data_IF_379193582288
#
_entry.id   IF_379193582288
#
_cell.length_a   1.000
_cell.length_b   1.000
_cell.length_c   1.000
_cell.angle_alpha   90.00
_cell.angle_beta   90.00
_cell.angle_gamma   90.00
#
_symmetry.space_group_name_H-M   'P 1'
#
loop_
_entity.id
_entity.type
_entity.pdbx_description
1 polymer ?
#
# COMPACT_ATOMS: atom_id res chain seq x y z
N UNK A 1 -20.17 -12.76 -11.34
CA UNK A 1 -21.25 -12.84 -10.20
C UNK A 1 -21.34 -11.29 -9.82
N UNK A 2 -21.25 -10.70 -10.88
CA UNK A 2 -20.89 -9.40 -10.17
C UNK A 2 -21.45 -7.94 -10.26
N UNK A 3 -21.84 -7.19 -9.59
CA UNK A 3 -22.56 -6.32 -9.41
C UNK A 3 -21.99 -5.15 -10.14
N UNK A 4 -22.68 -4.92 -11.12
CA UNK A 4 -21.81 -3.89 -12.16
C UNK A 4 -22.52 -2.35 -11.89
N UNK A 5 -21.75 -1.27 -11.28
CA UNK A 5 -22.28 -0.25 -10.30
C UNK A 5 -22.59 1.01 -10.99
N UNK A 6 -22.58 0.80 -12.70
CA UNK A 6 -22.78 1.83 -13.73
C UNK A 6 -24.30 1.19 -13.62
N UNK A 7 -25.41 -0.09 -13.47
CA UNK A 7 -26.17 -0.56 -13.87
C UNK A 7 -27.56 -1.44 -12.95
N UNK A 8 -26.71 -1.80 -12.19
CA UNK A 8 -27.35 -2.04 -11.02
C UNK A 8 -27.93 -1.52 -9.55
N UNK A 9 -28.60 -1.94 -9.07
CA UNK A 9 -28.98 -1.24 -7.41
C UNK A 9 -27.92 -1.77 -6.63
N UNK A 10 -27.50 -1.17 -5.97
CA UNK A 10 -26.59 -1.44 -5.10
C UNK A 10 -26.14 -1.25 -3.56
N UNK A 11 -25.72 -1.34 -2.55
CA UNK A 11 -26.00 -0.27 -1.13
C UNK A 11 -24.62 -0.39 -0.83
N UNK A 12 -23.58 0.62 -1.04
CA UNK A 12 -22.09 1.22 -0.81
C UNK A 12 -22.20 0.47 0.89
N UNK A 13 -23.23 0.79 1.70
CA UNK A 13 -23.03 0.67 3.20
C UNK A 13 -23.14 -1.24 3.70
N UNK A 14 -23.78 -2.01 3.18
CA UNK A 14 -23.81 -3.28 2.65
C UNK A 14 -23.96 -3.86 3.92
N UNK A 15 -24.30 -3.87 5.21
CA UNK A 15 -23.81 -4.06 6.63
C UNK A 15 -23.84 -5.40 7.09
N UNK A 16 -24.90 -6.28 6.32
CA UNK A 16 -25.02 -7.51 6.87
C UNK A 16 -23.92 -8.62 6.33
N UNK A 17 -23.49 -8.12 5.14
CA UNK A 17 -22.55 -8.96 4.24
C UNK A 17 -20.97 -8.67 4.79
N UNK A 18 -20.91 -7.25 5.74
CA UNK A 18 -19.95 -6.44 6.32
C UNK A 18 -19.54 -7.41 7.80
N UNK A 19 -20.87 -7.41 8.25
CA UNK A 19 -20.86 -8.07 9.87
C UNK A 19 -20.72 -9.67 9.61
N UNK A 20 -21.10 -10.74 8.53
CA UNK A 20 -20.64 -11.62 8.19
C UNK A 20 -19.00 -11.30 7.56
N UNK A 21 -18.33 -10.96 7.17
CA UNK A 21 -17.04 -11.13 6.85
C UNK A 21 -16.33 -10.69 7.80
N UNK A 22 -16.59 -9.49 8.81
CA UNK A 22 -15.67 -9.32 9.94
C UNK A 22 -15.83 -10.77 11.14
N UNK A 23 -17.35 -11.26 11.21
CA UNK A 23 -17.57 -12.24 12.42
C UNK A 23 -16.58 -13.41 11.90
N UNK A 24 -16.46 -13.77 10.26
CA UNK A 24 -15.37 -14.86 9.94
C UNK A 24 -14.02 -14.53 10.11
N UNK A 25 -13.53 -13.11 9.85
CA UNK A 25 -12.30 -12.96 9.67
C UNK A 25 -12.07 -12.60 11.25
N UNK A 26 -12.85 -12.45 12.16
CA UNK A 26 -12.64 -12.72 13.63
C UNK A 26 -12.31 -13.54 14.22
N UNK A 27 -13.29 -14.61 13.85
CA UNK A 27 -13.20 -16.25 14.07
C UNK A 27 -11.59 -16.47 13.56
N UNK A 28 -11.38 -16.05 12.49
CA UNK A 28 -10.31 -16.96 11.45
C UNK A 28 -9.28 -16.73 12.45
N UNK A 29 -8.53 -14.97 12.28
CA UNK A 29 -7.77 -14.85 13.01
C UNK A 29 -7.32 -15.50 14.75
N UNK A 30 -8.66 -15.40 15.24
CA UNK A 30 -8.54 -16.26 16.69
C UNK A 30 -8.25 -17.67 16.81
N UNK A 31 -8.10 -18.12 15.63
CA UNK A 31 -7.97 -19.69 15.21
C UNK A 31 -9.15 -20.56 15.91
N UNK A 32 -10.24 -20.05 15.70
CA UNK A 32 -11.89 -20.55 16.37
C UNK A 32 -12.76 -21.11 15.08
N UNK A 33 -11.88 -21.35 13.72
CA UNK A 33 -12.74 -21.99 12.71
C UNK A 33 -12.06 -23.47 12.85
N UNK A 34 -13.15 -24.12 12.54
CA UNK A 34 -12.08 -25.34 11.84
C UNK A 34 -11.86 -25.64 10.90
N UNK A 35 -10.69 -26.48 10.40
CA UNK A 35 -10.12 -26.67 9.00
C UNK A 35 -11.03 -26.81 7.99
N UNK A 36 -12.05 -27.44 8.70
CA UNK A 36 -13.34 -28.11 7.51
C UNK A 36 -13.55 -26.82 6.86
N UNK A 37 -14.24 -25.94 7.87
CA UNK A 37 -15.08 -24.50 7.03
C UNK A 37 -14.06 -23.74 6.31
N UNK A 38 -12.62 -23.36 7.27
CA UNK A 38 -11.41 -22.69 6.64
C UNK A 38 -10.93 -23.35 5.00
N UNK A 39 -10.88 -24.56 4.67
CA UNK A 39 -10.91 -25.29 3.35
C UNK A 39 -12.60 -25.12 2.60
N UNK A 40 -13.37 -24.59 3.03
CA UNK A 40 -14.75 -24.98 2.31
C UNK A 40 -14.30 -23.36 2.21
N UNK A 41 -14.24 -22.43 2.96
CA UNK A 41 -14.71 -21.04 2.61
C UNK A 41 -13.51 -20.23 1.87
N UNK A 42 -11.88 -20.45 2.32
CA UNK A 42 -10.71 -19.85 1.63
C UNK A 42 -10.33 -20.74 0.58
N UNK A 43 -11.07 -22.03 0.77
CA UNK A 43 -10.32 -22.64 -0.73
C UNK A 43 -11.01 -22.75 -1.92
N UNK A 44 -12.48 -21.96 -1.83
CA UNK A 44 -13.46 -21.76 -2.96
C UNK A 44 -13.75 -20.13 -3.27
N UNK A 45 -13.08 -19.87 -4.65
CA UNK A 45 -12.88 -18.50 -4.99
C UNK A 45 -13.77 -17.87 -5.05
N UNK A 46 -15.20 -18.75 -5.89
CA UNK A 46 -16.42 -17.80 -5.87
C UNK A 46 -16.87 -17.67 -4.48
N UNK A 47 -16.91 -18.03 -3.33
CA UNK A 47 -17.15 -18.18 -2.17
C UNK A 47 -16.40 -16.59 -1.32
N UNK A 48 -14.69 -16.70 -1.53
CA UNK A 48 -14.25 -15.29 -1.27
C UNK A 48 -14.41 -14.31 -2.26
N UNK A 49 -14.76 -14.16 -3.48
CA UNK A 49 -15.07 -13.36 -4.42
C UNK A 49 -17.38 -12.85 -3.65
N UNK A 50 -17.79 -13.80 -3.30
CA UNK A 50 -18.42 -13.67 -2.33
C UNK A 50 -18.81 -12.98 -1.16
N UNK A 51 -17.70 -13.01 -0.21
CA UNK A 51 -17.32 -12.39 0.85
C UNK A 51 -16.82 -10.44 0.51
N UNK A 52 -15.55 -10.66 -0.75
CA UNK A 52 -15.19 -9.51 -1.01
C UNK A 52 -16.34 -8.41 -1.78
N UNK A 53 -16.89 -9.18 -2.09
CA UNK A 53 -18.29 -8.26 -3.20
C UNK A 53 -19.21 -6.94 -2.12
N UNK A 54 -18.68 -6.90 -1.33
CA UNK A 54 -19.56 -5.56 -0.17
C UNK A 54 -18.50 -4.45 -0.52
N UNK A 55 -16.97 -4.93 -0.21
CA UNK A 55 -15.75 -4.04 0.24
C UNK A 55 -15.94 -3.82 -1.35
N UNK A 56 -15.43 -4.53 -2.65
CA UNK A 56 -14.72 -4.82 -3.74
C UNK A 56 -16.17 -3.21 -4.53
N UNK A 57 -17.51 -3.47 -4.24
CA UNK A 57 -18.29 -2.80 -5.02
C UNK A 57 -18.03 -1.59 -4.60
N UNK A 58 -18.01 -1.34 -2.62
CA UNK A 58 -18.25 0.04 -2.01
C UNK A 58 -16.91 1.10 -3.05
N UNK A 59 -15.96 0.32 -2.71
CA UNK A 59 -14.53 0.79 -3.11
C UNK A 59 -14.62 0.81 -4.82
N UNK A 60 -15.05 0.57 -5.35
CA UNK A 60 -15.33 0.59 -6.83
C UNK A 60 -15.90 1.48 -7.22
N UNK A 61 -17.32 2.14 -6.37
CA UNK A 61 -18.03 3.45 -6.28
C UNK A 61 -17.38 4.18 -6.18
N UNK A 62 -16.73 4.58 -5.28
CA UNK A 62 -15.46 5.61 -4.98
C UNK A 62 -14.83 5.86 -5.59
N UNK A 63 -14.14 5.02 -6.98
CA UNK A 63 -13.17 4.94 -7.75
C UNK A 63 -13.98 5.56 -9.44
N UNK A 64 -15.22 5.04 -8.89
CA UNK A 64 -16.00 5.99 -10.48
C UNK A 64 -16.47 6.89 -10.17
N UNK A 65 -16.63 7.72 -8.89
CA UNK A 65 -17.03 8.88 -8.13
C UNK A 65 -15.84 9.64 -8.75
N UNK A 66 -14.63 9.78 -8.40
CA UNK A 66 -13.65 10.10 -8.31
C UNK A 66 -12.95 10.39 -9.62
N UNK A 67 -13.45 9.03 -10.43
CA UNK A 67 -13.16 9.47 -12.06
C UNK A 67 -14.12 10.36 -12.75
N UNK A 68 -15.09 10.42 -12.04
CA UNK A 68 -16.44 11.33 -12.84
C UNK A 68 -16.54 13.17 -12.96
N UNK A 69 -15.78 13.35 -13.97
CA UNK A 69 -15.41 15.09 -14.13
C UNK A 69 -16.94 16.06 -14.00
N UNK A 70 -17.96 15.56 -13.60
CA UNK A 70 -19.08 16.58 -14.24
C UNK A 70 -20.81 16.11 -14.08
N UNK A 71 -20.53 15.69 -12.79
CA UNK A 71 -22.25 15.38 -12.79
C UNK A 71 -22.16 16.63 -11.51
N UNK A 72 -23.79 17.43 -12.36
CA UNK A 72 -24.19 18.36 -11.90
C UNK A 72 -25.11 17.94 -10.18
N UNK A 73 -25.29 16.28 -10.24
CA UNK A 73 -26.51 16.21 -9.15
C UNK A 73 -25.68 15.38 -7.84
N UNK A 74 -24.05 15.51 -7.82
CA UNK A 74 -22.89 15.01 -6.90
C UNK A 74 -23.27 15.44 -5.14
N UNK A 75 -24.33 16.47 -4.99
CA UNK A 75 -24.41 16.30 -3.77
C UNK A 75 -25.26 15.30 -2.60
N UNK A 76 -25.65 14.50 -3.35
CA UNK A 76 -26.28 13.33 -2.74
C UNK A 76 -25.08 12.51 -2.92
N UNK A 77 -24.74 12.45 -3.67
CA UNK A 77 -23.13 11.26 -3.43
C UNK A 77 -21.85 11.50 -2.92
N UNK A 78 -21.53 12.68 -2.78
CA UNK A 78 -20.99 13.86 -2.02
C UNK A 78 -21.22 13.56 -0.32
N UNK A 79 -22.78 13.37 -0.38
CA UNK A 79 -22.97 13.47 1.40
C UNK A 79 -22.52 11.90 1.77
N UNK A 80 -22.68 10.65 0.43
CA UNK A 80 -22.77 9.26 0.81
C UNK A 80 -21.37 9.11 0.95
N UNK A 81 -20.83 9.50 0.09
CA UNK A 81 -19.39 8.44 -0.03
C UNK A 81 -18.58 9.80 1.30
N UNK A 82 -18.78 11.34 1.61
CA UNK A 82 -18.02 12.08 2.43
C UNK A 82 -18.68 11.15 3.94
N UNK A 83 -19.88 10.65 4.10
CA UNK A 83 -20.38 9.67 5.30
C UNK A 83 -19.93 8.33 5.21
N UNK A 84 -19.06 7.78 4.11
CA UNK A 84 -18.65 6.83 4.31
C UNK A 84 -17.06 7.02 4.52
N UNK A 85 -16.50 8.02 4.46
CA UNK A 85 -14.92 8.38 4.48
C UNK A 85 -14.61 9.61 5.27
N UNK A 86 -15.40 10.10 5.90
CA UNK A 86 -15.35 11.66 6.81
C UNK A 86 -15.63 11.04 7.88
N UNK A 87 -16.78 10.00 7.91
CA UNK A 87 -17.39 9.94 9.22
C UNK A 87 -16.46 9.44 10.62
N UNK A 88 -16.78 8.73 11.41
CA UNK A 88 -16.24 7.79 12.44
C UNK A 88 -16.54 6.74 12.20
N UNK A 89 -17.53 6.67 10.99
CA UNK A 89 -17.25 4.90 10.27
C UNK A 89 -16.36 4.79 9.79
N UNK A 90 -14.79 5.14 9.56
CA UNK A 90 -13.86 5.01 8.90
C UNK A 90 -13.33 3.00 9.10
N UNK A 91 -14.58 2.20 10.38
CA UNK A 91 -14.74 1.13 10.77
C UNK A 91 -15.04 0.50 9.34
N UNK A 92 -16.01 0.88 8.53
CA UNK A 92 -16.52 0.14 7.46
C UNK A 92 -15.70 0.09 6.06
N UNK A 93 -14.46 1.42 6.21
CA UNK A 93 -13.75 1.42 5.35
C UNK A 93 -12.05 0.64 5.81
N UNK A 94 -11.90 -0.02 7.17
CA UNK A 94 -11.02 -0.71 7.66
C UNK A 94 -11.44 -2.24 7.46
N UNK A 95 -12.91 -2.45 7.61
CA UNK A 95 -13.34 -3.96 7.27
C UNK A 95 -12.84 -4.40 5.56
N UNK A 96 -13.66 -3.12 5.04
CA UNK A 96 -13.00 -3.53 3.14
C UNK A 96 -12.01 -3.59 3.44
N UNK A 97 -10.74 -3.31 3.66
CA UNK A 97 -8.86 -3.23 3.56
C UNK A 97 -8.93 -4.70 4.06
N UNK A 98 -9.42 -5.00 5.15
CA UNK A 98 -9.11 -6.48 5.55
C UNK A 98 -9.96 -7.69 4.84
N UNK A 99 -10.99 -7.15 4.17
CA UNK A 99 -11.86 -7.89 3.21
C UNK A 99 -10.72 -7.65 2.00
N UNK A 100 -10.22 -6.80 1.50
CA UNK A 100 -9.29 -7.27 0.38
C UNK A 100 -7.71 -8.27 0.87
N UNK A 101 -7.29 -7.58 2.25
CA UNK A 101 -5.72 -8.17 2.43
C UNK A 101 -6.77 -9.96 2.27
N UNK A 102 -7.54 -9.96 2.82
CA UNK A 102 -8.13 -12.01 2.39
C UNK A 102 -8.29 -12.55 1.52
N UNK A 103 -8.62 -11.41 0.06
CA UNK A 103 -8.88 -11.75 -1.56
C UNK A 103 -7.15 -11.98 -1.78
N UNK A 104 -6.19 -10.82 -1.33
CA UNK A 104 -4.93 -10.98 -1.97
C UNK A 104 -4.41 -12.27 -1.23
N UNK A 105 -4.66 -12.75 0.04
CA UNK A 105 -3.88 -13.71 0.55
C UNK A 105 -4.62 -15.03 0.26
N UNK A 106 -5.51 -15.39 -0.42
CA UNK A 106 -6.52 -16.44 -0.92
C UNK A 106 -6.41 -16.76 -2.27
N UNK A 107 -6.80 -15.94 -2.83
CA UNK A 107 -6.91 -15.69 -4.59
C UNK A 107 -5.69 -16.23 -5.13
N UNK A 108 -5.88 -16.75 -6.45
CA UNK A 108 -5.08 -16.60 -7.60
C UNK A 108 -4.41 -15.07 -7.76
N UNK A 109 -3.34 -14.64 -8.10
CA UNK A 109 -2.79 -13.43 -8.16
C UNK A 109 -3.50 -12.96 -9.06
N UNK A 110 -3.18 -13.39 -10.41
CA UNK A 110 -4.70 -13.36 -11.78
C UNK A 110 -5.22 -12.80 -11.58
N UNK A 111 -6.11 -13.79 -10.78
CA UNK A 111 -7.69 -13.34 -10.81
C UNK A 111 -8.48 -12.59 -10.02
N UNK A 112 -7.38 -12.54 -8.74
CA UNK A 112 -7.47 -10.97 -7.73
C UNK A 112 -7.39 -9.83 -8.84
N UNK A 113 -6.27 -9.51 -9.60
CA UNK A 113 -6.11 -8.49 -9.94
C UNK A 113 -7.34 -8.32 -11.35
N UNK A 114 -7.53 -9.54 -11.79
CA UNK A 114 -8.91 -9.41 -12.53
C UNK A 114 -10.01 -8.92 -12.28
N UNK A 115 -10.59 -10.06 -11.04
CA UNK A 115 -11.34 -9.63 -10.40
C UNK A 115 -11.80 -7.86 -9.91
N UNK A 116 -10.62 -7.59 -9.41
CA UNK A 116 -10.62 -5.86 -8.96
C UNK A 116 -10.49 -5.21 -10.10
N UNK A 117 -10.13 -4.81 -11.53
CA UNK A 117 -10.19 -4.22 -12.78
C UNK A 117 -11.36 -4.31 -13.70
N UNK A 118 -12.06 -5.85 -13.32
CA UNK A 118 -13.64 -5.68 -13.70
C UNK A 118 -14.10 -4.95 -12.91
N UNK A 119 -14.29 -4.56 -11.74
CA UNK A 119 -14.93 -3.85 -10.61
C UNK A 119 -14.88 -2.63 -10.84
N UNK A 120 -13.40 -1.92 -10.70
CA UNK A 120 -13.06 -0.99 -11.21
C UNK A 120 -13.23 -0.14 -12.22
N UNK A 121 -13.22 -0.97 -13.41
CA UNK A 121 -13.84 -0.11 -14.77
C UNK A 121 -15.26 -1.23 -15.23
N UNK A 122 -16.02 -1.27 -14.85
CA UNK A 122 -17.48 -2.23 -15.65
C UNK A 122 -17.33 -2.36 -16.58
N UNK A 123 -17.56 -1.00 -17.06
CA UNK A 123 -17.32 -0.95 -18.89
C UNK A 123 -16.39 -1.67 -19.27
N UNK A 124 -15.78 -2.28 -19.30
CA UNK A 124 -14.80 -3.70 -19.97
C UNK A 124 -15.41 -4.99 -19.59
N UNK A 125 -16.44 -5.34 -18.97
CA UNK A 125 -17.18 -6.15 -18.82
C UNK A 125 -17.80 -6.85 -19.70
N UNK A 126 -18.03 -5.53 -20.87
CA UNK A 126 -18.58 -6.25 -21.90
C UNK A 126 -18.08 -6.39 -23.12
N UNK A 127 -16.25 -6.02 -23.01
CA UNK A 127 -15.57 -6.94 -24.31
C UNK A 127 -14.65 -7.90 -23.93
N UNK A 128 -14.54 -7.89 -22.59
CA UNK A 128 -13.47 -8.91 -21.79
C UNK A 128 -13.80 -9.66 -21.23
N UNK A 129 -13.65 -10.88 -20.61
CA UNK A 129 -14.05 -11.88 -19.70
C UNK A 129 -12.93 -12.50 -19.17
N UNK A 130 -12.83 -13.10 -17.95
CA UNK A 130 -12.04 -13.70 -17.43
C UNK A 130 -11.07 -14.71 -17.47
N UNK A 131 -10.96 -15.48 -19.21
CA UNK A 131 -10.04 -16.29 -19.93
C UNK A 131 -8.95 -15.34 -20.60
N UNK A 132 -9.10 -14.05 -20.36
CA UNK A 132 -8.42 -13.21 -21.36
C UNK A 132 -7.14 -12.81 -20.34
N UNK A 133 -5.89 -12.92 -20.53
CA UNK A 133 -4.49 -12.72 -19.86
C UNK A 133 -4.93 -11.24 -19.31
N UNK A 134 -4.40 -10.84 -17.65
CA UNK A 134 -4.15 -9.56 -17.35
C UNK A 134 -3.54 -8.70 -17.92
N UNK A 135 -2.19 -9.10 -18.73
CA UNK A 135 -1.80 -7.78 -19.75
C UNK A 135 -2.38 -7.57 -21.16
N UNK A 136 -3.58 -8.35 -21.38
CA UNK A 136 -3.90 -7.73 -22.66
C UNK A 136 -5.15 -6.83 -21.64
N UNK A 137 -5.74 -7.32 -20.60
CA UNK A 137 -6.77 -6.27 -20.17
C UNK A 137 -6.30 -5.07 -19.70
N UNK A 138 -4.92 -4.51 -18.97
CA UNK A 138 -3.87 -4.08 -19.01
C UNK A 138 -4.07 -3.07 -20.60
N UNK A 139 -3.84 -3.40 -21.67
CA UNK A 139 -3.57 -2.12 -22.85
C UNK A 139 -5.16 -1.67 -22.95
N UNK A 140 -6.12 -2.08 -22.48
CA UNK A 140 -7.31 -1.12 -22.79
C UNK A 140 -7.15 0.13 -22.46
N UNK A 141 -8.22 1.04 -23.74
CA UNK A 141 -8.16 2.83 -22.84
C UNK A 141 -8.41 2.42 -22.15
N UNK A 142 -9.40 2.05 -21.16
CA UNK A 142 -9.63 2.32 -19.65
C UNK A 142 -8.67 2.78 -18.94
N UNK A 143 -7.57 1.77 -18.84
CA UNK A 143 -6.51 2.19 -18.26
C UNK A 143 -5.43 3.20 -18.86
N UNK A 144 -5.60 3.63 -20.20
CA UNK A 144 -4.62 4.73 -20.70
C UNK A 144 -4.73 5.92 -20.06
N UNK A 145 -6.31 6.35 -19.24
CA UNK A 145 -6.41 7.52 -18.82
C UNK A 145 -5.57 7.24 -17.22
N UNK A 146 -4.89 6.51 -16.77
CA UNK A 146 -4.45 6.13 -15.75
C UNK A 146 -5.38 6.14 -14.79
N UNK A 147 -6.24 6.80 -14.13
CA UNK A 147 -7.05 6.69 -13.11
C UNK A 147 -7.07 5.59 -12.59
N UNK A 148 -7.99 4.00 -13.37
CA UNK A 148 -8.83 3.09 -12.87
C UNK A 148 -7.82 2.25 -12.37
N UNK A 149 -6.39 2.73 -12.74
CA UNK A 149 -5.09 1.79 -12.55
C UNK A 149 -4.49 2.50 -11.01
N UNK A 150 -4.44 3.67 -11.03
CA UNK A 150 -4.26 4.66 -10.12
C UNK A 150 -4.95 4.06 -8.41
N UNK A 151 -6.36 4.05 -8.54
CA UNK A 151 -7.47 3.31 -7.64
C UNK A 151 -6.86 1.73 -7.24
N UNK A 152 -6.17 1.02 -8.33
CA UNK A 152 -6.26 -0.04 -8.52
C UNK A 152 -4.94 -0.30 -7.61
N UNK A 153 -4.11 0.36 -7.69
CA UNK A 153 -2.45 0.88 -6.93
C UNK A 153 -2.56 0.84 -5.70
N UNK A 154 -3.06 1.86 -5.71
CA UNK A 154 -3.53 2.79 -3.98
C UNK A 154 -4.38 1.16 -3.21
N UNK A 155 -5.24 0.55 -3.71
CA UNK A 155 -5.76 -0.67 -2.99
C UNK A 155 -5.05 -1.58 -2.92
N UNK A 156 -4.08 -1.98 -3.91
CA UNK A 156 -3.23 -3.22 -3.32
C UNK A 156 -2.00 -2.40 -2.72
N UNK A 157 -1.35 -1.52 -2.87
CA UNK A 157 -0.33 -1.24 -2.20
C UNK A 157 -0.74 -0.53 -0.08
N UNK A 158 -2.04 -0.36 -0.15
CA UNK A 158 -2.43 0.19 0.83
C UNK A 158 -2.44 -1.34 1.43
N UNK A 159 -3.63 -2.47 0.64
CA UNK A 159 -3.47 -3.78 1.71
C UNK A 159 -2.40 -4.42 1.89
N UNK A 160 -0.97 -4.37 1.20
CA UNK A 160 0.11 -4.50 1.60
C UNK A 160 1.18 -4.00 2.78
N UNK A 161 1.06 -2.66 2.84
CA UNK A 161 1.94 -2.33 3.79
C UNK A 161 1.18 -1.75 5.39
N UNK A 162 -0.46 -1.45 4.94
CA UNK A 162 -0.78 -1.39 6.67
C UNK A 162 -1.53 -2.78 7.24
N UNK A 163 -0.52 -3.22 6.89
CA UNK A 163 -0.63 -4.80 7.65
C UNK A 163 -0.63 -5.10 8.87
N UNK A 164 -1.52 -3.69 10.21
CA UNK A 164 -1.90 -4.41 11.61
C UNK A 164 -2.80 -5.43 11.91
N UNK A 165 -3.32 -5.75 11.29
CA UNK A 165 -4.44 -6.87 11.61
C UNK A 165 -3.92 -8.64 10.92
N UNK A 166 -2.96 -8.57 10.10
CA UNK A 166 -2.05 -9.90 9.75
C UNK A 166 -0.73 -9.92 10.30
N UNK A 167 0.26 -9.05 10.71
CA UNK A 167 0.95 -9.37 11.74
C UNK A 167 0.73 -9.97 12.91
N UNK A 168 2.34 -10.48 12.91
CA UNK A 168 2.24 -11.26 14.51
C UNK A 168 3.13 -9.83 15.44
N UNK A 169 2.12 -9.46 16.20
CA UNK A 169 3.07 -8.83 17.01
C UNK A 169 2.33 -8.78 18.54
N UNK A 170 2.91 -8.22 19.77
CA UNK A 170 2.81 -8.45 21.15
C UNK A 170 1.84 -7.49 21.53
N UNK A 171 1.36 -6.68 20.82
CA UNK A 171 0.38 -5.58 20.84
C UNK A 171 -0.05 -4.80 19.35
N UNK A 172 -0.93 -5.36 19.00
CA UNK A 172 -1.76 -4.64 17.61
C UNK A 172 -2.31 -3.77 18.17
N UNK A 173 -3.62 -3.41 18.66
CA UNK A 173 -4.32 -2.20 19.15
C UNK A 173 -3.65 -1.02 19.47
N UNK A 174 -2.42 -1.33 19.75
CA UNK A 174 -1.09 -0.09 20.12
C UNK A 174 -0.76 0.51 18.73
N UNK A 175 -0.41 -0.59 18.65
CA UNK A 175 0.28 0.06 16.92
C UNK A 175 -0.59 0.47 16.12
N UNK A 176 -2.08 -0.16 15.70
CA UNK A 176 -2.52 0.31 15.07
C UNK A 176 -3.26 1.48 15.55
N UNK A 177 -3.42 2.04 16.99
CA UNK A 177 -3.46 3.12 17.45
C UNK A 177 -2.85 4.07 16.80
N UNK A 178 -1.14 4.27 17.25
CA UNK A 178 -0.07 4.52 16.60
C UNK A 178 -0.29 4.93 15.19
N UNK A 179 -0.42 4.33 14.39
CA UNK A 179 -1.03 4.65 12.69
C UNK A 179 -2.36 5.10 12.73
N UNK A 180 -2.85 5.33 13.06
CA UNK A 180 -4.59 6.02 13.56
C UNK A 180 -4.21 7.73 13.45
N UNK A 181 -3.50 7.55 14.77
CA UNK A 181 -2.59 9.13 15.49
C UNK A 181 -1.63 9.72 14.36
N UNK A 182 -0.74 8.85 14.30
CA UNK A 182 0.02 9.52 13.00
C UNK A 182 -0.54 10.53 11.91
N UNK A 183 -1.77 9.70 11.00
CA UNK A 183 -2.12 9.63 10.03
C UNK A 183 -2.99 11.12 10.31
N UNK A 184 -4.03 10.94 10.74
CA UNK A 184 -5.09 12.46 11.63
C UNK A 184 -4.14 13.08 11.90
N UNK A 185 -3.13 13.19 12.60
CA UNK A 185 -2.21 14.51 13.16
C UNK A 185 -1.46 14.94 11.76
N UNK A 186 -1.02 14.60 10.93
CA UNK A 186 -0.65 14.86 9.91
C UNK A 186 -1.00 15.59 8.87
N UNK A 187 -2.92 15.22 8.44
CA UNK A 187 -3.73 16.10 8.33
C UNK A 187 -3.76 17.91 8.60
N UNK A 188 -3.20 18.13 9.90
CA UNK A 188 -3.42 19.50 10.63
C UNK A 188 -3.44 19.40 12.09
N UNK A 189 -3.11 20.09 12.66
CA UNK A 189 -2.95 20.37 14.03
C UNK A 189 -4.63 20.29 14.95
N UNK A 190 -4.75 19.36 15.89
CA UNK A 190 -5.98 19.31 16.82
C UNK A 190 -5.56 19.85 18.21
N UNK A 191 -7.03 19.47 18.56
CA UNK A 191 -7.30 19.92 20.38
C UNK A 191 -7.57 18.66 20.39
N UNK A 192 -6.70 17.99 21.78
CA UNK A 192 -6.49 16.26 22.46
C UNK A 192 -8.51 16.03 22.36
N UNK A 193 -9.35 17.18 22.92
CA UNK A 193 -10.56 16.88 23.41
C UNK A 193 -11.10 16.81 21.95
N UNK A 194 -10.83 17.69 20.54
CA UNK A 194 -11.61 16.46 19.41
C UNK A 194 -10.79 15.75 18.68
N UNK A 195 -9.65 14.94 18.94
CA UNK A 195 -8.79 14.16 18.67
C UNK A 195 -9.56 12.80 19.32
N UNK A 196 -9.68 12.80 21.05
CA UNK A 196 -10.59 12.56 21.65
C UNK A 196 -11.87 11.44 20.86
N UNK A 197 -12.44 12.26 20.95
CA UNK A 197 -14.28 12.58 20.38
C UNK A 197 -14.37 11.58 19.52
N UNK A 198 -13.68 11.83 18.06
CA UNK A 198 -13.42 10.81 17.40
C UNK A 198 -13.00 9.72 17.30
N UNK A 199 -11.90 9.29 18.48
CA UNK A 199 -11.50 7.93 18.39
C UNK A 199 -12.09 7.25 19.04
N UNK A 200 -12.87 7.48 20.16
CA UNK A 200 -13.60 6.99 21.17
C UNK A 200 -15.47 6.82 20.24
N UNK A 201 -15.48 7.12 19.69
CA UNK A 201 -16.70 7.01 18.74
C UNK A 201 -16.45 5.78 17.67
N UNK A 202 -15.65 5.54 17.16
CA UNK A 202 -15.02 4.05 17.01
C UNK A 202 -14.72 3.49 17.77
N UNK A 203 -14.19 3.09 18.77
CA UNK A 203 -13.45 2.11 19.56
C UNK A 203 -14.62 1.27 20.29
N UNK A 204 -15.64 2.40 21.31
CA UNK A 204 -16.86 2.20 21.87
C UNK A 204 -17.80 0.95 21.46
N UNK A 205 -17.90 0.59 20.25
CA UNK A 205 -18.35 -0.29 19.54
C UNK A 205 -17.92 -1.53 19.89
N UNK A 206 -17.10 -1.69 20.24
CA UNK A 206 -16.02 -3.33 19.80
C UNK A 206 -15.16 -3.62 21.39
N UNK A 207 -14.51 -2.65 22.01
CA UNK A 207 -13.73 -2.89 23.56
C UNK A 207 -14.80 -2.35 24.58
N UNK A 208 -14.62 -4.29 25.32
CA UNK A 208 -15.08 -3.99 26.28
C UNK A 208 -14.61 -3.40 27.65
N UNK A 209 -13.61 -2.59 27.63
CA UNK A 209 -13.04 -2.03 29.06
C UNK A 209 -12.21 -1.00 27.79
N UNK A 210 -13.18 0.00 28.02
CA UNK A 210 -12.80 1.14 27.84
C UNK A 210 -11.64 2.35 28.45
N UNK A 211 -10.90 1.79 29.76
CA UNK A 211 -9.98 1.93 30.82
C UNK A 211 -8.90 1.70 30.05
N UNK A 212 -8.23 0.58 29.74
CA UNK A 212 -7.17 0.15 28.90
C UNK A 212 -6.99 1.04 27.59
N UNK A 213 -8.02 1.28 26.89
CA UNK A 213 -7.62 1.77 25.32
C UNK A 213 -7.72 3.31 26.51
N UNK A 214 -7.54 3.57 27.05
CA UNK A 214 -7.42 5.45 27.54
C UNK A 214 -6.28 5.47 27.76
N UNK A 215 -5.65 4.84 28.54
CA UNK A 215 -3.98 4.70 29.19
C UNK A 215 -3.43 4.54 27.64
N UNK A 216 -3.69 3.84 27.29
CA UNK A 216 -3.29 3.41 25.39
C UNK A 216 -2.91 4.57 24.61
N UNK A 217 -4.00 5.34 24.48
CA UNK A 217 -4.20 6.12 23.93
C UNK A 217 -3.33 7.43 24.29
N UNK A 218 -3.22 8.07 25.84
CA UNK A 218 -2.30 8.93 26.10
C UNK A 218 -1.22 8.75 25.68
N UNK A 219 -0.47 7.34 26.17
CA UNK A 219 0.94 7.17 25.83
C UNK A 219 1.24 7.54 24.42
N UNK A 220 0.60 6.94 23.15
CA UNK A 220 0.68 6.83 22.63
C UNK A 220 0.41 8.23 21.53
N UNK A 221 -0.62 9.15 22.14
CA UNK A 221 -0.54 11.14 22.03
C UNK A 221 0.66 11.38 22.20
N UNK A 222 1.42 10.96 23.33
CA UNK A 222 2.60 11.93 24.22
C UNK A 222 3.68 11.00 23.16
N UNK A 223 3.75 9.93 22.75
CA UNK A 223 4.88 8.89 21.87
C UNK A 223 5.03 9.83 20.58
N UNK A 224 3.71 10.14 20.15
CA UNK A 224 3.90 10.76 18.13
C UNK A 224 2.98 11.92 17.98
N UNK A 225 3.20 13.19 19.48
CA UNK A 225 2.82 14.22 19.16
C UNK A 225 3.76 15.16 19.98
N UNK A 226 3.49 16.76 19.55
CA UNK A 226 4.39 17.73 20.30
C UNK A 226 3.02 18.46 20.78
N UNK A 227 2.81 19.16 22.06
CA UNK A 227 2.05 20.21 22.23
C UNK A 227 2.33 21.29 21.92
N UNK A 228 1.58 22.16 21.27
CA UNK A 228 2.12 23.10 20.94
C UNK A 228 0.90 24.38 21.48
N UNK A 229 1.65 25.08 22.59
CA UNK A 229 0.75 26.29 22.94
C UNK A 229 0.12 27.34 22.09
N UNK A 230 -0.93 27.18 22.48
CA UNK A 230 -2.00 28.06 21.51
C UNK A 230 -2.49 29.20 22.44
N UNK A 231 -2.55 30.37 21.53
CA UNK A 231 -3.33 31.39 22.49
C UNK A 231 -5.14 31.16 23.26
N UNK A 232 -5.75 30.24 22.82
CA UNK A 232 -6.58 29.72 22.78
C UNK A 232 -6.02 28.64 23.75
N UNK A 233 -7.11 28.42 25.30
CA UNK A 233 -6.89 27.80 26.44
C UNK A 233 -7.16 26.55 26.04
N UNK A 234 -7.36 25.96 24.83
CA UNK A 234 -7.10 24.05 24.44
C UNK A 234 -6.09 24.31 23.84
N UNK A 235 -5.37 23.29 24.81
CA UNK A 235 -3.98 22.14 24.21
C UNK A 235 -3.88 22.02 22.55
N UNK A 236 -3.81 22.33 21.95
CA UNK A 236 -3.78 22.02 20.75
C UNK A 236 -2.26 20.70 20.33
N UNK A 237 -2.63 19.89 19.45
CA UNK A 237 -1.38 19.10 18.98
C UNK A 237 -1.03 19.02 17.90
N UNK A 238 0.53 18.66 17.77
CA UNK A 238 1.02 18.15 16.22
C UNK A 238 1.90 17.09 16.41
N UNK A 239 1.77 16.59 14.78
CA UNK A 239 2.59 15.41 14.67
C UNK A 239 4.21 15.75 14.64
N UNK A 240 5.05 14.72 15.62
CA UNK A 240 6.58 15.05 15.67
C UNK A 240 7.03 14.84 14.24
N UNK A 241 8.33 15.67 14.11
CA UNK A 241 8.78 15.30 12.63
C UNK A 241 9.26 13.85 12.18
N UNK A 242 9.61 13.34 12.81
CA UNK A 242 10.33 12.22 12.94
C UNK A 242 9.05 10.95 12.37
N UNK A 243 8.10 10.73 12.63
CA UNK A 243 6.92 10.61 12.21
C UNK A 243 6.31 10.67 10.91
N UNK A 244 6.76 11.73 9.82
CA UNK A 244 6.60 12.37 8.84
C UNK A 244 6.96 11.07 7.93
N UNK A 245 8.67 10.33 8.35
CA UNK A 245 9.47 9.68 7.43
C UNK A 245 8.63 8.50 6.91
N UNK A 246 7.74 8.02 7.66
CA UNK A 246 7.13 6.51 7.48
C UNK A 246 5.63 7.11 7.21
N UNK A 247 5.16 8.19 6.79
CA UNK A 247 3.86 8.71 6.46
C UNK A 247 3.26 7.59 5.16
N UNK A 248 2.66 6.89 5.39
CA UNK A 248 2.09 6.62 3.77
C UNK A 248 0.62 7.60 3.14
N UNK A 249 1.63 8.78 2.59
CA UNK A 249 0.74 9.26 1.34
C UNK A 249 -0.40 9.28 1.28
N UNK A 250 -0.40 7.73 0.80
CA UNK A 250 -1.94 7.20 0.09
C UNK A 250 -2.95 6.22 1.38
N UNK A 251 -2.25 6.56 2.26
CA UNK A 251 -2.93 5.82 3.39
C UNK A 251 -4.69 6.23 3.55
N UNK A 252 -4.98 5.07 2.95
CA UNK A 252 -6.69 5.20 3.13
C UNK A 252 -7.68 6.08 2.47
N UNK A 253 -7.06 6.45 0.75
CA UNK A 253 -7.59 7.27 0.37
C UNK A 253 -8.27 8.51 0.85
N UNK A 254 -7.74 9.73 1.18
CA UNK A 254 -7.75 10.39 1.77
C UNK A 254 -9.06 11.27 0.69
N UNK A 255 -10.31 11.75 1.61
CA UNK A 255 -10.85 12.46 0.68
C UNK A 255 -10.31 13.26 0.00
N UNK A 256 -10.61 13.49 -1.31
CA UNK A 256 -9.38 13.93 -2.29
C UNK A 256 -8.99 15.23 -1.69
N UNK A 257 -9.74 16.17 -1.20
CA UNK A 257 -8.84 17.67 -1.12
C UNK A 257 -8.15 17.50 0.53
N UNK A 258 -8.15 16.26 1.00
CA UNK A 258 -7.36 16.46 2.38
C UNK A 258 -5.97 15.34 1.65
N UNK A 259 -5.87 14.73 0.83
CA UNK A 259 -4.58 13.95 0.12
C UNK A 259 -3.77 14.75 -0.36
N UNK A 260 -3.99 15.53 -0.97
CA UNK A 260 -3.36 17.08 -1.54
C UNK A 260 -2.60 18.24 -0.26
N UNK A 261 -3.31 17.74 0.36
CA UNK A 261 -2.73 18.95 1.63
C UNK A 261 -1.51 18.24 2.13
N UNK A 262 -1.70 16.75 2.16
CA UNK A 262 -0.64 15.98 2.81
C UNK A 262 0.68 16.04 2.36
N UNK A 263 0.49 15.50 0.56
CA UNK A 263 1.18 15.49 -0.17
C UNK A 263 1.83 16.47 -0.40
N UNK A 264 1.47 18.06 -0.68
CA UNK A 264 2.04 19.29 -0.35
C UNK A 264 3.26 19.36 0.87
N UNK A 265 2.76 19.15 1.86
CA UNK A 265 3.59 19.26 3.13
C UNK A 265 4.64 18.53 3.38
N UNK A 266 4.33 16.98 2.77
CA UNK A 266 5.73 15.92 2.51
C UNK A 266 6.64 16.62 1.34
N UNK A 267 6.20 17.04 0.36
CA UNK A 267 7.04 17.84 -0.71
C UNK A 267 7.76 19.04 -0.07
N UNK A 268 7.04 19.64 0.80
CA UNK A 268 8.19 20.91 1.31
C UNK A 268 9.12 20.39 2.30
N UNK A 269 8.70 18.98 3.23
CA UNK A 269 9.29 18.55 4.28
C UNK A 269 10.63 18.27 3.46
N UNK A 270 10.28 17.13 2.44
CA UNK A 270 11.36 16.34 2.19
C UNK A 270 12.61 17.51 1.17
N UNK A 271 11.74 18.56 0.85
CA UNK A 271 12.64 19.60 -0.10
C UNK A 271 13.72 20.01 0.68
N UNK A 272 13.21 20.66 2.09
CA UNK A 272 14.34 20.75 3.31
C UNK A 272 14.85 19.65 3.86
N UNK A 273 15.02 18.23 3.28
CA UNK A 273 15.72 17.30 3.90
C UNK A 273 14.99 17.31 5.58
N UNK A 274 14.20 17.63 5.82
CA UNK A 274 13.35 17.52 6.90
C UNK A 274 12.98 16.11 7.56
N UNK A 275 12.42 15.90 6.22
CA UNK A 275 11.75 14.14 6.80
C UNK A 275 12.23 13.59 5.04
N UNK A 276 12.09 12.07 4.91
CA UNK A 276 12.56 11.36 4.02
C UNK A 276 11.11 10.39 4.04
N UNK A 277 10.83 9.33 2.97
CA UNK A 277 10.45 8.65 2.58
C UNK A 277 11.13 6.85 3.43
N UNK A 278 10.42 6.32 3.91
CA UNK A 278 10.63 4.96 5.00
C UNK A 278 9.69 4.72 4.98
N UNK A 279 9.49 3.06 4.76
CA UNK A 279 8.70 2.05 4.43
C UNK A 279 8.51 2.15 6.25
N UNK A 280 7.33 1.40 6.57
CA UNK A 280 7.05 1.14 8.23
C UNK A 280 7.80 0.01 8.33
N UNK A 281 8.20 -0.40 9.70
CA UNK A 281 8.40 -1.85 10.13
C UNK A 281 7.65 -2.85 9.38
N UNK A 282 8.42 -3.86 9.15
CA UNK A 282 7.09 -4.65 8.39
C UNK A 282 7.42 -5.91 9.14
N UNK A 283 6.45 -6.49 9.98
CA UNK A 283 6.10 -7.88 10.40
C UNK A 283 6.69 -8.83 9.82
N UNK A 284 6.26 -10.18 10.75
CA UNK A 284 6.22 -11.86 10.40
C UNK A 284 4.52 -11.58 9.96
N UNK A 285 4.07 -12.00 8.55
CA UNK A 285 2.59 -12.55 8.49
C UNK A 285 2.40 -13.69 9.61
N UNK A 286 0.91 -13.44 9.96
CA UNK A 286 0.22 -14.62 10.46
C UNK A 286 0.20 -15.81 9.06
N UNK A 287 0.63 -17.02 9.35
CA UNK A 287 -0.06 -18.21 8.46
C UNK A 287 -0.69 -17.70 7.27
N UNK A 288 -2.28 -17.77 8.14
CA UNK A 288 -3.12 -17.35 7.65
C UNK A 288 -2.91 -16.15 6.49
N UNK A 289 -2.37 -15.50 6.41
CA UNK A 289 -2.03 -14.16 5.53
C UNK A 289 -0.82 -14.29 4.24
N UNK A 290 0.06 -15.17 4.92
CA UNK A 290 1.26 -15.83 4.00
C UNK A 290 1.02 -15.61 2.25
N UNK A 291 0.11 -15.91 1.94
CA UNK A 291 -0.48 -15.65 0.30
C UNK A 291 -0.35 -14.14 -0.15
N UNK A 292 -0.46 -12.84 1.12
CA UNK A 292 -0.19 -11.68 0.56
C UNK A 292 1.73 -11.77 0.25
N UNK A 293 2.21 -12.61 0.59
CA UNK A 293 3.85 -12.47 -0.12
C UNK A 293 3.75 -13.00 -1.02
N UNK A 294 3.14 -14.42 -1.47
CA UNK A 294 2.98 -14.70 -3.27
C UNK A 294 2.54 -14.03 -3.54
N UNK A 295 1.41 -13.21 -3.36
CA UNK A 295 0.91 -12.32 -4.16
C UNK A 295 2.38 -11.33 -4.58
N UNK A 296 2.29 -10.34 -3.53
CA UNK A 296 3.77 -9.52 -3.59
C UNK A 296 4.79 -10.02 -4.79
N UNK A 297 4.98 -11.14 -4.57
CA UNK A 297 6.47 -11.96 -5.41
C UNK A 297 5.48 -12.63 -6.49
N UNK A 298 4.45 -12.30 -6.96
CA UNK A 298 3.95 -12.77 -8.31
C UNK A 298 4.37 -12.49 -9.13
N UNK A 299 4.34 -13.08 -10.35
CA UNK A 299 4.56 -12.53 -11.77
C UNK A 299 3.77 -11.83 -12.26
N UNK A 300 2.40 -11.51 -11.86
CA UNK A 300 1.43 -11.39 -12.30
C UNK A 300 1.43 -9.52 -11.83
N UNK A 301 1.68 -9.90 -10.35
CA UNK A 301 1.95 -8.08 -10.28
C UNK A 301 3.15 -7.62 -10.01
N UNK A 302 4.19 -8.33 -10.58
CA UNK A 302 5.37 -8.04 -11.62
C UNK A 302 4.98 -7.11 -12.83
N UNK A 303 3.74 -8.13 -13.73
CA UNK A 303 3.54 -7.69 -14.67
C UNK A 303 2.62 -6.59 -14.66
N UNK A 304 1.99 -6.05 -13.71
CA UNK A 304 1.19 -4.75 -13.09
C UNK A 304 2.61 -3.63 -12.98
N UNK A 305 3.28 -3.83 -12.61
CA UNK A 305 4.20 -3.29 -12.29
C UNK A 305 4.87 -2.51 -13.41
N UNK A 306 5.45 -3.64 -14.45
CA UNK A 306 6.16 -3.62 -15.62
C UNK A 306 5.40 -2.62 -16.36
N UNK A 307 4.00 -2.81 -16.14
CA UNK A 307 3.20 -2.62 -17.59
C UNK A 307 3.26 -0.90 -17.15
N UNK A 308 3.38 -0.67 -15.87
CA UNK A 308 3.32 1.07 -15.55
C UNK A 308 4.61 1.47 -15.99
N UNK A 309 5.61 0.99 -16.29
CA UNK A 309 7.02 1.12 -16.06
C UNK A 309 7.15 1.66 -17.45
N UNK A 310 7.27 0.70 -18.34
CA UNK A 310 6.50 0.77 -19.82
C UNK A 310 6.17 1.62 -20.37
N UNK A 311 4.79 1.66 -19.88
CA UNK A 311 3.90 2.75 -20.99
C UNK A 311 4.59 4.48 -19.69
N UNK A 312 5.29 4.42 -19.10
CA UNK A 312 5.79 5.75 -18.78
C UNK A 312 7.56 6.10 -19.91
N UNK A 313 8.34 4.70 -19.88
CA UNK A 313 9.60 4.96 -20.86
C UNK A 313 8.35 5.52 -21.93
N UNK A 314 8.07 4.88 -22.39
CA UNK A 314 7.49 5.11 -23.77
C UNK A 314 6.56 6.44 -24.38
N UNK A 315 6.31 6.79 -22.76
CA UNK A 315 5.19 8.32 -23.04
C UNK A 315 5.81 9.19 -22.93
N UNK A 316 7.44 9.20 -23.06
CA UNK A 316 7.94 10.75 -22.77
C UNK A 316 7.90 12.11 -23.28
N UNK A 317 6.98 12.84 -21.97
CA UNK A 317 6.43 13.67 -22.31
C UNK A 317 5.01 14.36 -22.08
N UNK A 318 4.30 13.34 -21.93
CA UNK A 318 3.18 13.62 -21.07
C UNK A 318 3.01 13.60 -19.54
N UNK A 319 3.31 14.61 -18.56
CA UNK A 319 3.43 14.83 -17.25
C UNK A 319 1.73 15.22 -17.17
N UNK A 320 0.80 13.89 -17.06
CA UNK A 320 -0.14 14.00 -16.14
C UNK A 320 0.35 13.75 -14.95
N UNK A 321 -0.47 14.49 -13.72
CA UNK A 321 -0.82 14.00 -12.43
C UNK A 321 -0.59 12.42 -11.84
N UNK A 322 -1.89 12.03 -12.61
CA UNK A 322 -1.95 11.06 -12.67
C UNK A 322 -1.13 9.77 -12.87
N UNK A 323 -0.76 9.81 -13.91
CA UNK A 323 0.16 8.84 -14.32
C UNK A 323 1.52 9.09 -13.19
N UNK A 324 1.78 10.32 -12.57
CA UNK A 324 3.00 10.07 -11.48
C UNK A 324 2.53 9.29 -10.19
N UNK A 325 1.41 9.46 -9.93
CA UNK A 325 0.76 8.89 -8.85
C UNK A 325 0.72 7.32 -8.53
N UNK A 326 0.69 6.82 -10.25
CA UNK A 326 0.53 5.56 -10.40
C UNK A 326 2.55 4.82 -10.44
N UNK A 327 3.39 5.79 -10.76
CA UNK A 327 4.85 6.17 -10.36
C UNK A 327 5.22 6.02 -8.89
N UNK A 328 4.61 6.60 -8.45
CA UNK A 328 5.10 6.79 -7.08
C UNK A 328 4.48 5.28 -5.96
N UNK A 329 3.28 4.81 -6.73
CA UNK A 329 2.59 3.74 -5.62
C UNK A 329 3.69 2.64 -6.29
N UNK A 330 3.80 2.36 -7.57
CA UNK A 330 4.76 1.07 -7.92
C UNK A 330 5.95 1.52 -7.43
N UNK A 331 6.69 2.48 -7.73
CA UNK A 331 8.28 2.43 -6.52
C UNK A 331 8.18 2.32 -5.32
N UNK A 332 7.03 2.55 -4.69
CA UNK A 332 6.79 2.19 -3.08
C UNK A 332 6.68 0.43 -3.29
N UNK A 333 6.29 0.39 -4.26
CA UNK A 333 5.73 -1.05 -4.10
C UNK A 333 7.25 -1.56 -4.63
N UNK A 334 7.85 -1.32 -4.76
CA UNK A 334 9.22 -1.86 -5.18
C UNK A 334 10.25 -2.01 -4.02
N UNK A 335 10.14 -0.42 -3.54
CA UNK A 335 10.80 -0.54 -1.76
C UNK A 335 10.47 -1.37 -0.93
N UNK A 336 9.04 -1.95 -1.23
CA UNK A 336 8.57 -2.92 -0.55
C UNK A 336 8.85 -4.38 -0.74
N UNK A 337 9.03 -4.82 -2.09
CA UNK A 337 9.50 -5.94 -2.31
C UNK A 337 10.70 -6.25 -1.97
N UNK A 338 11.35 -5.31 -2.20
CA UNK A 338 12.84 -5.68 -1.38
C UNK A 338 13.49 -5.66 -0.18
N UNK A 339 12.30 -4.41 0.76
CA UNK A 339 12.81 -5.07 1.85
C UNK A 339 12.16 -6.13 2.56
N UNK A 340 10.79 -6.36 2.32
CA UNK A 340 10.38 -7.55 3.06
C UNK A 340 11.16 -8.86 2.20
N UNK A 341 11.98 -8.76 1.22
CA UNK A 341 13.04 -9.46 1.03
C UNK A 341 14.56 -9.61 1.53
N UNK A 342 15.03 -8.87 1.83
CA UNK A 342 16.00 -8.81 2.39
C UNK A 342 15.83 -8.97 4.14
N UNK A 343 14.45 -8.86 4.63
CA UNK A 343 14.41 -9.23 6.10
C UNK A 343 14.05 -10.87 6.16
N UNK A 344 13.84 -11.43 5.03
CA UNK A 344 13.40 -12.83 5.28
C UNK A 344 14.58 -13.83 4.98
N UNK A 345 15.02 -14.84 5.87
CA UNK A 345 15.39 -15.80 5.92
C UNK A 345 15.64 -16.71 4.94
N UNK A 346 16.09 -16.65 3.89
CA UNK A 346 16.53 -17.82 2.98
C UNK A 346 14.84 -17.43 1.98
N UNK A 347 14.68 -16.57 1.42
CA UNK A 347 13.26 -16.80 0.67
C UNK A 347 14.02 -16.99 -0.65
N UNK A 348 12.96 -17.56 -1.44
CA UNK A 348 13.12 -17.69 -2.92
C UNK A 348 12.85 -16.51 -3.77
N UNK A 349 11.80 -15.59 -2.61
CA UNK A 349 11.62 -13.96 -3.56
C UNK A 349 12.72 -13.48 -3.71
N UNK A 350 13.80 -13.18 -2.94
CA UNK A 350 15.19 -12.33 -2.63
C UNK A 350 15.76 -12.61 -4.25
N UNK A 351 16.05 -13.99 -4.40
CA UNK A 351 16.65 -13.55 -6.07
C UNK A 351 15.70 -13.41 -7.21
N UNK A 352 14.64 -13.49 -7.25
CA UNK A 352 13.23 -13.04 -8.23
C UNK A 352 13.52 -11.09 -7.97
N UNK A 353 13.62 -11.12 -6.61
CA UNK A 353 13.28 -9.32 -6.79
C UNK A 353 14.43 -8.69 -6.92
N UNK A 354 15.90 -9.16 -6.89
CA UNK A 354 16.94 -8.36 -7.81
C UNK A 354 16.48 -8.80 -8.87
N UNK A 355 16.23 -10.07 -9.60
CA UNK A 355 16.19 -9.94 -10.79
C UNK A 355 15.38 -9.00 -11.46
N UNK A 356 14.15 -9.29 -10.50
CA UNK A 356 13.25 -7.77 -11.14
C UNK A 356 13.94 -6.44 -11.36
N UNK A 357 14.68 -5.96 -10.04
CA UNK A 357 14.87 -4.77 -9.76
C UNK A 357 16.09 -4.66 -10.61
N UNK A 358 17.13 -5.31 -11.05
CA UNK A 358 18.46 -4.98 -11.39
C UNK A 358 18.54 -5.69 -12.60
N UNK A 359 17.74 -7.01 -12.88
CA UNK A 359 17.82 -7.67 -14.22
C UNK A 359 17.42 -6.95 -15.73
N UNK A 360 18.04 -6.97 -16.64
CA UNK A 360 18.37 -6.08 -17.94
C UNK A 360 17.45 -6.26 -18.81
N UNK A 361 15.94 -5.70 -18.71
CA UNK A 361 15.05 -5.75 -19.85
C UNK A 361 14.68 -5.02 -21.22
N UNK A 362 14.43 -6.15 -22.10
CA UNK A 362 14.53 -5.33 -23.60
C UNK A 362 13.18 -4.48 -23.41
N UNK A 363 12.15 -4.80 -22.77
CA UNK A 363 10.92 -3.50 -22.95
C UNK A 363 10.96 -2.27 -21.83
N UNK A 364 12.31 -2.27 -21.45
CA UNK A 364 12.93 -1.24 -20.82
C UNK A 364 13.85 -0.46 -21.68
N UNK A 365 14.00 -0.95 -22.98
CA UNK A 365 15.28 -0.48 -23.75
C UNK A 365 16.56 -0.84 -23.30
N UNK A 366 16.91 -2.24 -23.03
CA UNK A 366 18.07 -2.96 -22.13
C UNK A 366 18.38 -2.20 -20.90
N UNK A 367 17.41 -1.93 -20.51
CA UNK A 367 18.01 -0.89 -19.17
C UNK A 367 17.49 -2.07 -17.88
N UNK A 368 18.03 -1.76 -16.46
CA UNK A 368 17.05 -2.10 -15.35
C UNK A 368 15.81 -1.34 -14.96
N UNK A 369 15.06 -1.93 -13.60
CA UNK A 369 13.96 -1.03 -12.60
C UNK A 369 15.08 0.09 -12.18
N UNK A 370 16.15 -0.11 -11.54
CA UNK A 370 16.24 0.72 -11.02
C UNK A 370 17.60 1.86 -11.45
N UNK A 371 18.13 1.78 -12.54
CA UNK A 371 18.48 2.83 -13.40
C UNK A 371 17.56 3.64 -13.93
N UNK A 372 16.17 2.64 -14.84
CA UNK A 372 15.38 3.66 -15.08
C UNK A 372 14.73 5.06 -13.85
N UNK A 373 14.23 4.41 -12.75
CA UNK A 373 13.95 5.21 -12.04
C UNK A 373 15.16 5.94 -11.21
N UNK A 374 16.16 5.92 -11.20
CA UNK A 374 17.27 6.64 -11.31
C UNK A 374 17.24 8.21 -12.45
N UNK A 375 17.18 7.51 -13.71
CA UNK A 375 16.82 8.84 -14.85
C UNK A 375 15.39 9.17 -14.63
N UNK A 376 14.33 9.14 -14.38
CA UNK A 376 13.17 9.18 -13.85
C UNK A 376 13.61 10.61 -12.83
N UNK A 377 13.96 9.95 -11.64
CA UNK A 377 14.13 11.20 -10.82
C UNK A 377 14.90 12.41 -11.32
N UNK A 378 15.74 12.10 -11.68
CA UNK A 378 16.65 13.38 -12.44
C UNK A 378 16.01 14.12 -13.43
N UNK A 379 15.38 13.29 -14.59
CA UNK A 379 14.21 14.27 -15.45
C UNK A 379 13.31 14.77 -14.72
N UNK A 380 12.25 14.11 -13.60
CA UNK A 380 11.20 14.82 -13.42
C UNK A 380 11.61 15.60 -12.39
N UNK A 381 12.50 15.55 -11.40
CA UNK A 381 12.92 16.63 -10.33
C UNK A 381 11.45 16.39 -9.27
N UNK A 382 10.98 15.68 -9.06
CA UNK A 382 9.81 15.61 -7.90
C UNK A 382 10.75 14.80 -6.38
N UNK A 383 10.04 16.37 -5.77
CA UNK A 383 10.98 15.91 -4.44
C UNK A 383 10.04 14.47 -3.75
N UNK A 384 9.24 14.37 -3.77
CA UNK A 384 8.71 13.01 -3.03
C UNK A 384 9.11 11.64 -4.12
N UNK A 385 8.50 11.78 -5.50
CA UNK A 385 9.64 10.58 -5.97
C UNK A 385 11.01 10.65 -6.22
N UNK A 386 11.54 11.48 -5.85
CA UNK A 386 13.19 11.53 -5.63
C UNK A 386 13.52 10.99 -4.58
N UNK A 387 12.78 11.74 -3.09
CA UNK A 387 13.20 10.67 -1.28
C UNK A 387 12.82 9.12 -1.52
N UNK A 388 11.72 9.07 -3.19
CA UNK A 388 11.47 7.29 -2.42
C UNK A 388 12.44 6.89 -3.64
N UNK A 389 12.74 7.01 -4.08
CA UNK A 389 14.01 6.91 -5.21
C UNK A 389 15.40 6.39 -4.40
N UNK A 390 15.71 7.74 -3.17
CA UNK A 390 16.91 7.60 -2.85
C UNK A 390 16.66 6.26 -1.58
N UNK A 391 15.45 6.12 -1.11
CA UNK A 391 15.32 4.98 -0.01
C UNK A 391 15.10 4.07 -0.83
N UNK A 392 14.89 3.52 -2.07
CA UNK A 392 15.45 2.29 -2.94
C UNK A 392 16.73 1.99 -3.30
N UNK A 393 17.44 3.47 -3.27
CA UNK A 393 18.88 3.16 -3.43
C UNK A 393 19.56 2.44 -1.98
N UNK A 394 19.22 3.14 -0.98
CA UNK A 394 19.13 2.97 0.37
C UNK A 394 19.12 1.49 1.04
N UNK A 395 18.45 1.19 0.55
CA UNK A 395 17.81 -0.28 0.73
C UNK A 395 18.63 -1.16 -0.22
N UNK A 396 18.99 -0.61 -1.27
CA UNK A 396 19.88 -1.33 -1.83
C UNK A 396 21.40 -1.25 -1.77
N UNK A 397 21.59 -0.66 -0.88
CA UNK A 397 23.05 -0.67 -0.47
C UNK A 397 23.80 0.29 -1.62
N UNK A 398 23.07 0.77 -2.62
CA UNK A 398 23.92 1.48 -3.70
C UNK A 398 24.11 2.93 -3.34
N UNK A 399 25.57 3.62 -2.98
CA UNK A 399 25.64 5.18 -3.12
C UNK A 399 24.85 5.75 -3.57
N UNK A 400 24.23 7.04 -3.34
CA UNK A 400 23.90 8.28 -3.61
C UNK A 400 24.29 9.10 -4.52
N UNK A 401 25.70 8.91 -5.09
CA UNK A 401 26.28 9.50 -5.82
C UNK A 401 26.24 8.61 -7.46
N UNK A 402 26.19 7.51 -7.09
CA UNK A 402 26.39 6.34 -7.90
C UNK A 402 25.28 7.05 -9.47
N UNK A 403 24.29 7.46 -9.44
CA UNK A 403 23.74 8.37 -10.56
C UNK A 403 23.76 9.41 -11.20
N UNK A 404 24.53 10.04 -10.19
CA UNK A 404 24.74 11.46 -10.16
C UNK A 404 25.14 11.98 -12.31
N UNK A 405 26.27 11.19 -12.45
CA UNK A 405 26.69 11.02 -13.83
C UNK A 405 26.23 9.91 -15.08
N UNK A 406 24.37 10.12 -14.99
CA UNK A 406 23.87 9.56 -15.58
C UNK A 406 23.62 9.82 -16.48
N UNK A 407 24.05 9.94 -17.83
CA UNK A 407 23.77 10.48 -19.33
C UNK A 407 22.55 10.27 -19.83
N UNK A 408 22.13 10.88 -20.54
CA UNK A 408 20.73 11.37 -21.26
C UNK A 408 20.89 10.57 -22.17
N UNK A 409 21.91 10.42 -22.81
CA UNK A 409 21.86 9.36 -24.02
C UNK A 409 21.90 7.93 -23.79
N UNK A 410 20.81 7.11 -24.67
CA UNK A 410 20.37 5.69 -24.60
C UNK A 410 21.43 4.70 -24.19
N UNK A 411 22.91 4.98 -24.34
CA UNK A 411 24.15 4.19 -24.56
C UNK A 411 24.64 4.28 -23.45
N UNK A 412 24.77 5.40 -22.63
CA UNK A 412 24.97 5.56 -21.23
C UNK A 412 24.20 5.05 -19.96
N UNK A 413 23.30 5.37 -20.14
CA UNK A 413 21.98 4.58 -19.23
C UNK A 413 22.09 2.89 -19.67
N UNK A 414 21.94 2.29 -20.45
CA UNK A 414 22.72 0.70 -20.80
C UNK A 414 24.32 0.66 -20.47
N UNK A 415 24.71 1.04 -20.13
CA UNK A 415 26.34 1.01 -19.36
C UNK A 415 25.94 0.79 -18.10
N UNK A 416 25.61 2.27 -17.74
CA UNK A 416 25.03 2.30 -16.03
C UNK A 416 24.12 1.49 -15.52
N UNK A 417 23.07 0.78 -16.08
CA UNK A 417 22.07 -0.22 -15.64
C UNK A 417 23.30 -1.80 -15.89
N UNK A 418 24.01 -2.36 -16.32
CA UNK A 418 25.17 -3.49 -16.57
C UNK A 418 25.57 -3.18 -15.20
N UNK A 419 26.38 -2.04 -15.30
CA UNK A 419 27.45 -1.71 -13.76
C UNK A 419 26.41 -1.77 -12.64
N UNK A 420 25.15 -1.54 -12.94
CA UNK A 420 24.36 -1.50 -11.66
C UNK A 420 24.41 -2.94 -10.79
N UNK A 421 24.03 -4.05 -11.97
CA UNK A 421 23.38 -5.68 -11.85
C UNK A 421 25.04 -5.73 -10.85
N UNK A 422 26.34 -5.92 -11.20
CA UNK A 422 27.33 -6.46 -10.61
C UNK A 422 27.67 -5.41 -9.31
N UNK A 423 27.24 -4.18 -9.22
CA UNK A 423 26.94 -3.55 -8.11
C UNK A 423 26.26 -4.16 -6.79
N UNK A 424 24.78 -4.01 -7.20
CA UNK A 424 24.00 -4.60 -6.34
C UNK A 424 23.96 -5.97 -5.98
N UNK A 425 24.35 -7.00 -6.78
CA UNK A 425 24.79 -8.19 -6.58
C UNK A 425 26.12 -8.50 -5.43
N UNK A 426 27.01 -8.16 -5.58
CA UNK A 426 28.14 -7.68 -4.58
C UNK A 426 27.18 -7.28 -3.09
N UNK A 427 26.55 -5.91 -2.82
CA UNK A 427 26.54 -5.71 -1.75
C UNK A 427 25.46 -6.62 -1.18
N UNK A 428 24.59 -6.96 -1.87
CA UNK A 428 23.31 -7.83 -1.44
C UNK A 428 23.70 -9.04 -1.41
N UNK A 429 24.46 -9.80 -1.56
CA UNK A 429 25.26 -11.03 -1.52
C UNK A 429 25.85 -11.11 -0.11
N UNK A 430 26.21 -10.13 0.48
CA UNK A 430 27.10 -9.51 1.58
C UNK A 430 26.46 -9.54 2.71
N UNK A 431 24.99 -8.95 2.51
CA UNK A 431 24.08 -8.86 2.80
C UNK A 431 23.29 -10.12 3.69
N UNK A 432 23.11 -11.23 2.53
CA UNK A 432 22.26 -12.22 2.44
C UNK A 432 23.73 -13.22 3.74
N UNK A 433 25.17 -13.18 3.61
CA UNK A 433 25.77 -13.75 4.01
C UNK A 433 25.42 -13.35 5.74
N UNK A 434 25.90 -11.98 5.89
CA UNK A 434 25.73 -11.45 7.68
C UNK A 434 24.18 -12.30 8.04
N UNK A 435 23.21 -11.99 7.59
CA UNK A 435 22.22 -12.56 7.77
C UNK A 435 21.98 -13.87 8.33
N UNK A 436 22.55 -15.25 7.62
CA UNK A 436 22.88 -16.44 7.51
C UNK A 436 24.06 -16.58 8.72
N UNK A 437 24.75 -15.72 9.36
CA UNK A 437 25.85 -16.29 9.81
C UNK A 437 25.58 -15.50 11.42
N UNK A 438 24.73 -14.42 11.57
CA UNK A 438 24.20 -14.39 12.90
C UNK A 438 23.10 -15.20 13.29
N UNK A 439 22.20 -15.55 12.64
CA UNK A 439 21.50 -16.95 12.77
C UNK A 439 22.07 -18.41 13.30
N UNK A 440 23.18 -18.50 12.92
CA UNK A 440 24.08 -19.67 13.32
C UNK A 440 24.38 -19.61 14.87
N UNK A 441 24.93 -18.05 15.25
CA UNK A 441 25.29 -17.69 15.87
C UNK A 441 24.42 -17.98 17.40
N UNK A 442 23.15 -17.25 17.10
CA UNK A 442 22.09 -17.37 18.06
C UNK A 442 21.20 -18.92 17.93
N UNK A 443 21.02 -19.60 16.88
CA UNK A 443 20.91 -21.10 17.53
C UNK A 443 22.44 -21.36 17.81
N UNK A 444 23.23 -21.14 18.23
CA UNK A 444 24.35 -22.42 18.42
C UNK A 444 24.35 -22.05 20.60
N UNK A 445 23.63 -20.50 20.70
CA UNK A 445 23.62 -20.27 21.64
C UNK A 445 22.82 -20.52 22.07
N UNK A 446 21.40 -20.19 22.02
CA UNK A 446 19.84 -21.69 22.68
C UNK A 446 20.32 -22.70 22.51
N UNK A 447 21.14 -23.67 21.83
CA UNK A 447 21.26 -25.39 21.85
C UNK A 447 22.19 -25.07 23.54
N UNK A 448 23.57 -23.99 23.61
CA UNK A 448 24.08 -23.70 24.77
C UNK A 448 23.13 -23.71 25.68
N UNK A 449 22.19 -22.61 25.80
CA UNK A 449 21.32 -22.64 27.55
C UNK A 449 20.57 -23.67 27.64
N UNK A 450 20.55 -25.02 26.75
CA UNK A 450 19.49 -25.84 27.34
C UNK A 450 20.00 -26.66 27.82
#
# INVERSE_FOLDING_TARGET
MDCDIETDSFSIFNLSRRLFAEMFIGCYVKGKLSHKIMDQVLGDQNMLMWIGRSAVTALSSICFYNASESWDDLNFFDLVISTYLISDNRYLYMQDFTTIQILISHLDPELFLKYMLFNIAPSIRKRVDFSKPLSSILCLQEFEIDLNLRHLLILVYNALVERHFVEILDNLDVQYLERQIIHSLARGNQTIKKFKNRTYEYREIFVNDSSTLNENLDDVLKKVSTVINSLDSEKTISLKPEYFDTLNMFFFIYYFPEGFNIQEKLSDLYKTSTCRFLLPEIGQLRESFIGMNSFLFSDDFSGLIMHVLVNWNTNRGRTEKVALDNLLLVTMSICLMLKISLNKKNDSSFPKTIDFIFGIRMNLGSNNVMTLLAFFKKRLNHTIFGSIVDYLMDISEIPFDYFCDLSESREGITDKSRKCIDFASKSLQKHQEFVLNNDKTQKDHWDFVQ
#
